data_IF_909957477762
#
_entry.id   IF_909957477762
#
_cell.length_a   1.000
_cell.length_b   1.000
_cell.length_c   1.000
_cell.angle_alpha   90.00
_cell.angle_beta   90.00
_cell.angle_gamma   90.00
#
_symmetry.space_group_name_H-M   'P 1'
#
loop_
_entity.id
_entity.type
_entity.pdbx_description
1 polymer ?
#
# COMPACT_ATOMS: atom_id res chain seq x y z
N UNK A 1 -15.74 5.96 8.10
CA UNK A 1 -16.29 4.66 7.87
C UNK A 1 -16.24 3.56 9.17
N UNK A 2 -17.18 2.88 9.17
CA UNK A 2 -17.64 1.64 10.28
C UNK A 2 -15.87 1.05 10.35
N UNK A 3 -15.88 0.95 11.82
CA UNK A 3 -14.53 -0.07 12.28
C UNK A 3 -14.67 -1.52 11.70
N UNK A 4 -14.17 -2.32 10.88
CA UNK A 4 -14.27 -3.55 10.62
C UNK A 4 -13.49 -4.63 11.54
N UNK A 5 -14.37 -5.54 12.16
CA UNK A 5 -13.67 -6.54 13.35
C UNK A 5 -12.85 -7.18 12.40
N UNK A 6 -11.52 -7.37 13.21
CA UNK A 6 -10.82 -8.47 12.44
C UNK A 6 -11.12 -9.95 12.53
N UNK A 7 -11.32 -10.49 11.15
CA UNK A 7 -12.02 -11.45 10.79
C UNK A 7 -11.03 -12.44 10.41
N UNK A 8 -9.30 -12.20 10.43
CA UNK A 8 -8.38 -13.58 10.42
C UNK A 8 -7.81 -14.36 11.71
N UNK A 9 -6.93 -14.99 11.77
CA UNK A 9 -6.07 -15.11 13.07
C UNK A 9 -5.06 -15.31 12.55
N UNK A 10 -4.58 -15.62 11.32
CA UNK A 10 -3.16 -15.94 10.85
C UNK A 10 -2.73 -14.93 9.56
N UNK A 11 -1.53 -14.57 9.75
CA UNK A 11 -0.97 -13.90 8.46
C UNK A 11 -0.13 -14.28 8.11
N UNK A 12 -0.02 -15.47 6.62
CA UNK A 12 1.27 -15.92 6.03
C UNK A 12 1.29 -14.72 4.86
N UNK A 13 2.71 -15.20 4.15
CA UNK A 13 3.36 -15.36 3.02
C UNK A 13 3.66 -16.39 1.65
N UNK A 14 3.22 -16.14 0.70
CA UNK A 14 3.60 -17.13 0.02
C UNK A 14 3.85 -16.78 -1.61
N UNK A 15 4.86 -17.62 -2.06
CA UNK A 15 5.43 -17.04 -3.25
C UNK A 15 4.64 -17.46 -4.59
N UNK A 16 3.66 -16.90 -5.54
CA UNK A 16 2.91 -17.21 -6.57
C UNK A 16 3.71 -16.71 -7.77
N UNK A 17 3.27 -16.97 -9.27
CA UNK A 17 3.38 -16.64 -10.28
C UNK A 17 4.17 -15.49 -10.71
N UNK A 18 3.24 -14.46 -9.77
CA UNK A 18 3.89 -12.99 -10.02
C UNK A 18 4.34 -11.82 -9.20
N UNK A 19 5.44 -13.22 -7.87
CA UNK A 19 5.78 -12.06 -7.12
C UNK A 19 5.41 -12.78 -5.65
N UNK A 20 5.34 -12.11 -4.21
CA UNK A 20 4.77 -12.66 -3.07
C UNK A 20 3.50 -11.87 -2.69
N UNK A 21 2.56 -12.71 -2.38
CA UNK A 21 1.12 -12.69 -1.99
C UNK A 21 1.18 -12.98 -0.67
N UNK A 22 0.02 -12.41 0.48
CA UNK A 22 0.16 -12.27 1.74
C UNK A 22 -1.84 -12.92 2.14
N UNK A 23 -1.78 -13.77 2.79
CA UNK A 23 -2.91 -14.51 3.01
C UNK A 23 -3.26 -14.36 4.36
N UNK A 24 -4.16 -14.16 4.49
CA UNK A 24 -5.14 -14.26 5.95
C UNK A 24 -6.36 -15.59 6.37
N UNK A 25 -5.64 -16.34 6.79
CA UNK A 25 -5.87 -18.03 7.24
C UNK A 25 -5.62 -18.40 5.99
N UNK A 26 -6.59 -18.62 4.94
CA UNK A 26 -6.73 -19.88 3.92
C UNK A 26 -7.02 -18.82 2.94
N UNK A 27 -7.26 -17.29 3.06
CA UNK A 27 -7.66 -16.73 1.80
C UNK A 27 -6.79 -15.66 1.40
N UNK A 28 -6.27 -15.38 0.19
CA UNK A 28 -5.51 -14.20 -0.17
C UNK A 28 -6.05 -13.15 -0.45
N UNK A 29 -4.91 -12.25 0.30
CA UNK A 29 -5.53 -10.96 0.00
C UNK A 29 -5.87 -10.25 -1.29
N UNK A 30 -6.62 -9.31 -1.03
CA UNK A 30 -7.14 -8.68 -2.38
C UNK A 30 -7.33 -6.83 -2.18
N UNK A 31 -6.95 -6.46 -3.07
CA UNK A 31 -7.40 -4.82 -3.33
C UNK A 31 -8.52 -4.40 -2.99
N UNK A 32 -9.01 -3.63 -2.74
CA UNK A 32 -10.26 -2.41 -3.36
C UNK A 32 -10.98 -2.99 -4.37
N UNK A 33 -10.38 -3.34 -5.86
CA UNK A 33 -10.80 -3.97 -6.69
C UNK A 33 -10.80 -4.86 -7.21
N UNK A 34 -10.43 -5.93 -6.07
CA UNK A 34 -10.95 -7.15 -5.97
C UNK A 34 -9.70 -8.13 -6.75
N UNK A 35 -8.27 -7.24 -7.27
CA UNK A 35 -7.17 -7.85 -7.60
C UNK A 35 -6.46 -8.34 -6.78
N UNK A 36 -5.57 -9.56 -6.96
CA UNK A 36 -4.67 -9.92 -6.30
C UNK A 36 -3.69 -9.20 -5.75
N UNK A 37 -3.90 -9.23 -4.18
CA UNK A 37 -2.82 -7.97 -3.61
C UNK A 37 -1.19 -8.78 -3.68
N UNK A 38 -0.47 -8.64 -5.02
CA UNK A 38 0.88 -9.05 -5.10
C UNK A 38 1.84 -8.08 -5.23
N UNK A 39 3.16 -8.57 -4.55
CA UNK A 39 4.18 -7.45 -4.43
C UNK A 39 5.79 -8.02 -5.01
N UNK A 40 6.75 -7.18 -5.43
CA UNK A 40 7.66 -8.08 -6.32
C UNK A 40 9.09 -8.25 -5.56
N UNK A 41 8.70 -7.89 -4.24
CA UNK A 41 9.97 -8.43 -2.62
C UNK A 41 9.51 -8.89 -1.89
N UNK A 42 10.20 -9.65 -1.32
CA UNK A 42 9.64 -10.53 0.12
C UNK A 42 9.81 -9.54 1.07
N UNK A 43 10.97 -8.49 1.15
CA UNK A 43 10.48 -7.99 2.10
C UNK A 43 9.75 -6.58 2.79
N UNK A 44 8.99 -6.51 1.43
CA UNK A 44 7.52 -5.32 1.24
C UNK A 44 6.33 -6.78 1.81
N UNK A 45 6.55 -7.63 1.48
CA UNK A 45 5.37 -8.40 1.65
C UNK A 45 5.67 -9.28 3.09
N UNK A 46 6.29 -8.99 4.01
CA UNK A 46 7.02 -9.22 5.36
C UNK A 46 6.74 -7.99 6.34
N UNK A 47 6.91 -6.96 5.85
CA UNK A 47 6.32 -5.45 5.97
C UNK A 47 5.10 -5.48 5.63
N UNK A 48 4.45 -5.55 4.88
CA UNK A 48 2.72 -5.88 4.88
C UNK A 48 2.06 -6.84 5.58
N UNK A 49 2.79 -8.18 5.66
CA UNK A 49 2.34 -8.77 6.57
C UNK A 49 2.06 -8.84 8.18
N UNK A 50 3.34 -7.92 8.33
CA UNK A 50 3.06 -7.44 9.94
C UNK A 50 2.31 -6.23 9.99
N UNK A 51 2.03 -5.49 8.89
CA UNK A 51 0.87 -4.40 9.56
C UNK A 51 -0.47 -5.32 9.56
N UNK A 52 -0.68 -6.70 8.66
CA UNK A 52 -2.11 -7.16 9.14
C UNK A 52 -2.11 -8.07 10.68
N UNK A 53 -0.88 -8.74 10.87
CA UNK A 53 -0.80 -9.38 11.76
C UNK A 53 -1.18 -8.17 13.23
N UNK A 54 -0.42 -6.90 13.57
CA UNK A 54 -0.62 -6.57 14.59
C UNK A 54 -1.42 -5.76 14.50
N UNK A 55 -3.22 -6.00 13.77
CA UNK A 55 -4.27 -5.43 14.03
C UNK A 55 -4.43 -6.24 15.03
N UNK A 56 -5.18 -5.38 16.01
CA UNK A 56 -6.24 -6.31 17.13
C UNK A 56 -7.42 -6.40 17.01
N UNK A 57 -8.45 -6.08 17.81
CA UNK A 57 -9.83 -6.54 17.36
C UNK A 57 -10.58 -5.69 16.13
N UNK A 58 -10.22 -4.76 15.67
CA UNK A 58 -10.61 -3.99 14.38
C UNK A 58 -9.67 -3.47 13.87
N UNK A 59 -9.82 -3.67 12.22
CA UNK A 59 -8.66 -3.27 11.72
C UNK A 59 -8.67 -1.60 11.34
N UNK A 60 -7.73 -1.19 11.41
CA UNK A 60 -7.23 0.32 11.46
C UNK A 60 -6.63 0.78 10.16
N UNK A 61 -7.09 0.62 9.17
CA UNK A 61 -6.76 1.10 7.95
C UNK A 61 -5.16 1.78 8.30
N UNK A 62 -5.81 3.60 8.25
CA UNK A 62 -4.61 4.70 8.80
C UNK A 62 -3.35 4.14 9.48
N UNK A 63 -3.27 3.03 10.06
CA UNK A 63 -1.97 2.78 10.67
C UNK A 63 -1.34 1.66 9.50
N UNK A 64 -1.95 1.26 8.47
CA UNK A 64 -1.54 -0.05 7.49
C UNK A 64 -1.01 0.79 6.45
N UNK A 65 -0.09 1.87 6.26
CA UNK A 65 0.63 3.01 5.14
C UNK A 65 0.61 2.02 3.86
N UNK A 66 1.90 1.61 4.15
CA UNK A 66 2.47 0.12 3.21
C UNK A 66 1.69 -0.47 2.49
N UNK A 67 0.16 -1.15 3.26
CA UNK A 67 -0.81 -1.80 2.61
C UNK A 67 -1.88 -0.53 1.57
N UNK A 68 -1.40 0.61 2.16
CA UNK A 68 -2.54 1.97 1.33
C UNK A 68 -1.97 2.01 0.20
N UNK A 69 -0.58 2.06 0.42
CA UNK A 69 0.22 3.03 -1.37
C UNK A 69 0.09 1.58 -2.02
N UNK A 70 0.36 0.18 -1.56
CA UNK A 70 0.22 -0.92 -2.19
C UNK A 70 -1.04 -1.27 -3.31
N UNK A 71 -2.01 -0.64 -2.31
CA UNK A 71 -3.64 -0.95 -3.44
C UNK A 71 -3.46 0.79 -3.88
N UNK A 72 -3.10 1.22 -3.92
CA UNK A 72 -3.08 2.39 -4.60
C UNK A 72 -2.35 2.12 -6.05
N UNK A 73 -1.23 1.45 -6.00
CA UNK A 73 -0.20 1.41 -6.63
C UNK A 73 -1.06 0.40 -7.96
N UNK A 74 -1.90 -0.98 -7.25
CA UNK A 74 -2.21 -1.73 -8.11
C UNK A 74 -3.27 -1.47 -8.54
N UNK A 75 -4.16 -1.06 -7.58
CA UNK A 75 -5.56 -0.47 -8.28
C UNK A 75 -5.65 0.81 -9.68
N UNK A 76 -4.47 1.82 -9.12
CA UNK A 76 -4.31 2.95 -9.97
C UNK A 76 -5.83 3.31 -9.87
N UNK A 77 -6.24 4.03 -8.74
CA UNK A 77 -7.89 4.36 -8.98
C UNK A 77 -7.78 6.33 -9.57
N UNK A 78 -6.14 6.76 -9.84
CA UNK A 78 -6.13 7.90 -10.58
C UNK A 78 -6.62 7.72 -12.56
N UNK A 79 -6.42 6.34 -12.67
CA UNK A 79 -6.08 5.68 -14.39
C UNK A 79 -4.98 6.39 -14.82
N UNK A 80 -4.00 7.04 -14.03
CA UNK A 80 -2.75 7.54 -14.94
C UNK A 80 -1.79 6.31 -15.34
N UNK A 81 -1.32 6.77 -16.82
CA UNK A 81 -0.14 6.34 -16.92
C UNK A 81 0.91 6.43 -16.45
N UNK A 82 2.32 5.62 -16.53
CA UNK A 82 3.68 6.00 -16.12
C UNK A 82 4.05 8.05 -16.65
N UNK A 83 3.90 8.08 -17.35
CA UNK A 83 4.35 9.34 -17.71
C UNK A 83 3.66 10.47 -17.35
N UNK A 84 1.65 10.19 -16.85
CA UNK A 84 0.82 11.26 -16.07
C UNK A 84 1.88 11.52 -14.73
N UNK A 85 2.25 10.20 -14.04
CA UNK A 85 2.69 10.12 -12.39
C UNK A 85 4.05 10.68 -12.85
N UNK A 86 5.01 10.82 -13.64
CA UNK A 86 6.47 11.04 -13.73
C UNK A 86 6.60 12.63 -14.09
N UNK A 87 5.02 12.97 -14.83
CA UNK A 87 5.15 14.70 -15.33
C UNK A 87 4.67 15.31 -13.65
N UNK A 88 3.38 14.67 -13.52
CA UNK A 88 3.03 14.97 -11.78
C UNK A 88 4.07 15.13 -10.41
N UNK A 89 4.87 14.14 -10.62
CA UNK A 89 5.92 14.19 -9.67
C UNK A 89 6.77 15.43 -10.26
N UNK A 90 7.46 15.11 -11.63
CA UNK A 90 8.29 16.50 -11.99
C UNK A 90 7.83 17.83 -11.84
N UNK A 91 6.38 18.10 -12.00
CA UNK A 91 5.94 19.73 -11.53
C UNK A 91 6.25 19.97 -10.51
N UNK A 92 6.71 19.03 -9.19
CA UNK A 92 6.66 19.53 -7.65
C UNK A 92 8.15 19.77 -7.96
N UNK A 93 9.23 19.71 -8.57
CA UNK A 93 10.50 20.23 -8.84
C UNK A 93 10.51 21.35 -8.95
N UNK A 94 9.50 22.51 -9.81
CA UNK A 94 9.53 23.45 -10.08
C UNK A 94 9.11 24.69 -8.27
N UNK A 95 8.18 24.01 -8.15
CA UNK A 95 8.07 24.40 -6.90
C UNK A 95 8.95 23.93 -5.22
N UNK A 96 9.91 23.29 -5.67
CA UNK A 96 10.43 22.53 -4.35
C UNK A 96 10.59 23.30 -3.54
N UNK A 97 10.07 23.23 -2.08
CA UNK A 97 10.15 24.13 -0.85
C UNK A 97 11.74 24.09 -0.50
N UNK A 98 12.42 22.92 -0.53
CA UNK A 98 13.96 22.97 -0.01
C UNK A 98 14.57 24.07 -0.93
N UNK A 99 14.36 25.19 -1.91
CA UNK A 99 14.48 25.58 -2.87
C UNK A 99 14.03 27.32 -2.33
N UNK A 100 13.08 27.15 -1.66
CA UNK A 100 12.75 28.74 -0.96
C UNK A 100 13.01 28.88 0.23
N UNK A 101 13.90 29.16 0.64
CA UNK A 101 14.35 29.72 1.94
C UNK A 101 13.69 30.86 2.03
N UNK A 102 12.37 30.76 2.84
CA UNK A 102 11.77 31.92 3.22
C UNK A 102 12.91 32.26 3.65
N UNK A 103 13.23 33.62 2.90
CA UNK A 103 14.17 35.05 3.01
C UNK A 103 13.89 35.54 4.57
N UNK A 104 14.59 35.14 5.45
CA UNK A 104 14.60 35.55 6.57
C UNK A 104 14.76 37.04 6.64
N UNK A 105 14.05 37.82 6.28
CA UNK A 105 14.14 39.37 6.87
C UNK A 105 13.63 38.90 8.01
#
# INVERSE_FOLDING_TARGET
PAERKRFYQNVSISQGEGGFEINLDHRKLKTPQAKLFTVPSEALAIAVATEWDSQADTIKFYTMHLTTLCNTALDNPTQRNKMQLIRAAVKFLETDTVWYEMGAQ
#
